data_IF_664605649563
#
_entry.id   IF_664605649563
#
_cell.length_a   1.000
_cell.length_b   1.000
_cell.length_c   1.000
_cell.angle_alpha   90.00
_cell.angle_beta   90.00
_cell.angle_gamma   90.00
#
_symmetry.space_group_name_H-M   'P 1'
#
loop_
_entity.id
_entity.type
_entity.pdbx_description
1 polymer ?
#
# COMPACT_ATOMS: atom_id res chain seq x y z
N UNK A 1 -35.37 -24.34 -17.45
CA UNK A 1 -35.15 -23.73 -15.96
C UNK A 1 -34.05 -22.64 -16.96
N UNK A 2 -34.78 -21.00 -16.75
CA UNK A 2 -33.12 -20.22 -16.94
C UNK A 2 -32.86 -19.97 -15.81
N UNK A 3 -31.88 -20.00 -15.73
CA UNK A 3 -30.75 -19.58 -15.33
C UNK A 3 -30.50 -18.29 -15.13
N UNK A 4 -31.25 -17.19 -14.47
CA UNK A 4 -30.83 -15.96 -14.66
C UNK A 4 -29.50 -15.54 -13.13
N UNK A 5 -28.51 -15.70 -13.98
CA UNK A 5 -27.18 -15.61 -13.42
C UNK A 5 -27.08 -13.98 -12.85
N UNK A 6 -27.31 -13.79 -11.72
CA UNK A 6 -27.38 -12.17 -10.99
C UNK A 6 -26.29 -11.91 -11.65
N UNK A 7 -25.90 -10.58 -12.46
CA UNK A 7 -24.42 -10.31 -12.77
C UNK A 7 -23.52 -10.33 -11.62
N UNK A 8 -22.42 -10.12 -11.77
CA UNK A 8 -21.50 -10.57 -10.91
C UNK A 8 -21.46 -9.30 -9.91
N UNK A 9 -21.05 -9.74 -8.71
CA UNK A 9 -21.16 -8.39 -7.78
C UNK A 9 -19.60 -8.35 -7.78
N UNK A 10 -19.95 -6.97 -8.35
CA UNK A 10 -18.26 -5.83 -8.39
C UNK A 10 -18.04 -5.47 -7.29
N UNK A 11 -17.38 -5.37 -6.45
CA UNK A 11 -16.65 -4.33 -5.60
C UNK A 11 -16.26 -3.25 -6.23
N UNK A 12 -16.95 -1.39 -5.66
CA UNK A 12 -16.16 -0.60 -6.10
C UNK A 12 -14.76 -0.72 -5.45
N UNK A 13 -13.79 -0.11 -6.69
CA UNK A 13 -12.41 -0.01 -6.31
C UNK A 13 -12.56 1.33 -5.47
N UNK A 14 -10.46 1.41 -4.97
CA UNK A 14 -10.65 3.05 -4.47
C UNK A 14 -10.82 4.36 -4.70
N UNK A 15 -10.17 3.51 -6.11
CA UNK A 15 -10.70 4.87 -6.97
C UNK A 15 -11.91 5.07 -7.23
N UNK A 16 -12.87 5.01 -7.16
CA UNK A 16 -14.48 5.20 -6.98
C UNK A 16 -14.35 6.34 -5.79
N UNK A 17 -13.69 6.78 -5.15
CA UNK A 17 -13.52 7.03 -3.56
C UNK A 17 -13.49 8.59 -4.02
N UNK A 18 -13.22 9.07 -4.80
CA UNK A 18 -12.75 10.60 -5.46
C UNK A 18 -13.33 10.60 -6.72
N UNK A 19 -13.34 12.30 -7.15
CA UNK A 19 -13.94 12.18 -8.31
C UNK A 19 -13.10 12.97 -9.28
N UNK A 20 -11.74 13.45 -8.49
CA UNK A 20 -10.29 13.12 -9.82
C UNK A 20 -10.44 12.45 -10.68
N UNK A 21 -9.83 13.47 -11.49
CA UNK A 21 -9.63 12.64 -13.53
C UNK A 21 -8.41 11.32 -12.57
N UNK A 22 -8.68 10.28 -13.61
CA UNK A 22 -8.15 9.19 -13.59
C UNK A 22 -6.66 9.16 -14.05
N UNK A 23 -5.84 10.22 -14.86
CA UNK A 23 -4.80 10.57 -14.89
C UNK A 23 -3.92 11.09 -13.97
N UNK A 24 -4.87 12.09 -13.32
CA UNK A 24 -4.26 12.37 -11.45
C UNK A 24 -4.24 11.81 -10.54
N UNK A 25 -4.68 10.64 -10.95
CA UNK A 25 -4.51 9.69 -9.60
C UNK A 25 -3.42 9.21 -9.06
N UNK A 26 -2.79 9.59 -8.02
CA UNK A 26 -1.64 8.68 -7.37
C UNK A 26 -1.99 7.64 -6.81
N UNK A 27 -1.35 6.70 -7.37
CA UNK A 27 -1.88 5.54 -6.70
C UNK A 27 -0.23 4.43 -5.92
N UNK A 28 -0.07 3.39 -5.86
CA UNK A 28 0.59 2.60 -5.14
C UNK A 28 1.97 2.63 -6.79
N UNK A 29 1.56 2.56 -7.58
CA UNK A 29 2.30 2.16 -8.86
C UNK A 29 3.06 3.19 -9.39
N UNK A 30 2.64 4.76 -8.98
CA UNK A 30 3.19 5.72 -9.45
C UNK A 30 3.29 6.95 -8.75
N UNK A 31 3.10 6.63 -7.42
CA UNK A 31 3.93 7.74 -6.06
C UNK A 31 4.89 7.26 -5.71
N UNK A 32 6.01 8.17 -5.93
CA UNK A 32 7.43 8.37 -5.34
C UNK A 32 7.22 8.23 -3.37
N UNK A 33 6.37 8.07 -2.68
CA UNK A 33 5.94 7.97 -1.24
C UNK A 33 4.83 7.61 -1.13
N UNK A 34 4.61 6.39 -0.21
CA UNK A 34 3.43 6.32 0.08
C UNK A 34 3.13 5.72 1.82
N UNK A 35 2.98 6.57 2.64
CA UNK A 35 2.34 7.00 3.90
C UNK A 35 1.03 5.99 3.77
N UNK A 36 1.32 4.95 4.83
CA UNK A 36 0.55 4.09 5.29
C UNK A 36 0.18 4.39 6.53
N UNK A 37 -1.27 5.15 7.03
CA UNK A 37 -1.50 5.34 8.63
C UNK A 37 -2.91 4.60 8.71
N UNK A 38 -2.75 4.07 9.79
CA UNK A 38 -3.49 2.45 10.78
C UNK A 38 -4.47 3.02 11.68
N UNK A 39 -5.46 3.24 12.11
CA UNK A 39 -6.23 3.74 12.78
C UNK A 39 -7.20 2.50 13.55
N UNK A 40 -7.05 1.94 14.55
CA UNK A 40 -8.46 1.24 15.62
C UNK A 40 -9.71 2.49 15.65
N UNK A 41 -10.20 1.92 15.41
CA UNK A 41 -11.35 3.21 15.61
C UNK A 41 -12.36 2.44 17.27
N UNK A 42 -12.88 3.38 17.92
CA UNK A 42 -13.80 3.02 18.91
C UNK A 42 -15.17 2.07 18.06
N UNK A 43 -15.58 0.91 18.51
CA UNK A 43 -17.06 0.13 18.11
C UNK A 43 -18.17 1.01 18.42
N UNK A 44 -18.28 2.01 19.74
CA UNK A 44 -19.39 3.01 19.54
C UNK A 44 -19.11 4.24 18.76
N UNK A 45 -18.40 4.91 18.04
CA UNK A 45 -17.87 5.39 17.27
C UNK A 45 -17.69 5.11 15.93
N UNK A 46 -17.51 4.17 15.43
CA UNK A 46 -17.07 3.44 14.24
C UNK A 46 -18.17 3.97 12.96
N UNK A 47 -19.06 4.59 12.97
CA UNK A 47 -19.72 5.06 11.89
C UNK A 47 -19.07 6.46 11.45
N UNK A 48 -19.18 7.30 12.62
CA UNK A 48 -19.02 8.77 12.66
C UNK A 48 -17.03 8.85 12.22
N UNK A 49 -16.56 7.68 12.77
CA UNK A 49 -15.31 7.36 11.99
C UNK A 49 -14.75 7.47 10.29
N UNK A 50 -15.59 6.66 10.19
CA UNK A 50 -15.56 5.86 8.78
C UNK A 50 -15.85 7.74 7.97
N UNK A 51 -16.90 8.10 8.64
CA UNK A 51 -17.31 9.54 7.75
C UNK A 51 -16.01 10.22 7.51
N UNK A 52 -15.70 10.95 8.88
CA UNK A 52 -14.43 11.13 9.26
C UNK A 52 -13.10 11.14 8.05
N UNK A 53 -13.17 9.49 8.24
CA UNK A 53 -11.52 9.17 7.10
C UNK A 53 -12.52 9.64 5.87
N UNK A 54 -13.28 9.41 4.93
CA UNK A 54 -13.78 9.74 3.76
C UNK A 54 -13.73 11.46 3.19
N UNK A 55 -14.57 12.16 4.86
CA UNK A 55 -14.24 14.03 4.66
C UNK A 55 -12.95 13.98 4.28
N UNK A 56 -12.24 13.50 4.96
CA UNK A 56 -10.66 13.83 5.45
C UNK A 56 -9.67 13.20 3.76
N UNK A 57 -10.02 12.29 3.45
CA UNK A 57 -9.93 12.04 1.92
C UNK A 57 -9.72 12.58 1.02
N UNK A 58 -11.25 12.57 1.08
CA UNK A 58 -12.09 13.60 0.08
C UNK A 58 -11.58 15.27 0.06
N UNK A 59 -11.34 15.58 0.83
CA UNK A 59 -10.85 17.17 1.08
C UNK A 59 -9.12 17.49 0.35
N UNK A 60 -8.54 16.14 1.00
CA UNK A 60 -7.10 16.15 0.69
C UNK A 60 -6.47 15.86 -0.69
N UNK A 61 -8.06 14.64 -1.64
CA UNK A 61 -7.65 14.70 -2.98
C UNK A 61 -8.49 15.75 -3.41
N UNK A 62 -9.09 16.73 -3.48
CA UNK A 62 -9.50 17.77 -4.25
C UNK A 62 -8.87 18.99 -3.66
N UNK A 63 -8.35 19.19 -3.06
CA UNK A 63 -7.89 21.04 -2.84
C UNK A 63 -5.85 20.35 -2.56
N UNK A 64 -5.43 18.98 -3.17
CA UNK A 64 -4.17 18.96 -2.80
C UNK A 64 -4.07 18.33 -3.71
N UNK A 65 -4.74 17.86 -4.78
CA UNK A 65 -4.43 17.42 -6.42
C UNK A 65 -3.55 17.69 -7.21
N UNK A 66 -2.59 16.66 -7.31
CA UNK A 66 -0.88 16.62 -7.86
C UNK A 66 -0.19 16.60 -6.86
N UNK A 67 -0.40 16.67 -5.24
CA UNK A 67 0.29 16.84 -4.34
C UNK A 67 0.20 15.13 -4.01
N UNK A 68 -0.86 15.06 -3.12
CA UNK A 68 -1.59 13.58 -3.20
C UNK A 68 -2.72 13.11 -3.25
N UNK A 69 -2.62 11.23 -3.34
CA UNK A 69 -4.01 11.10 -3.43
C UNK A 69 -4.03 10.12 -2.33
N UNK A 70 -5.26 10.00 -1.40
CA UNK A 70 -5.89 9.26 -0.28
C UNK A 70 -6.74 8.60 -0.58
N UNK A 71 -6.41 6.84 -0.34
CA UNK A 71 -7.81 6.15 -0.33
C UNK A 71 -7.62 5.32 1.03
N UNK A 72 -8.93 5.72 1.45
CA UNK A 72 -9.15 4.04 2.83
C UNK A 72 -9.38 3.41 2.61
N UNK A 73 -8.72 2.12 2.93
CA UNK A 73 -9.18 0.66 2.99
C UNK A 73 -9.57 0.07 4.50
N UNK A 74 -10.20 -0.84 4.81
CA UNK A 74 -10.52 -2.03 5.85
C UNK A 74 -9.82 -2.70 5.86
N UNK A 75 -9.12 -3.81 6.57
CA UNK A 75 -9.11 -5.36 7.26
C UNK A 75 -10.20 -5.59 6.68
N UNK A 76 -9.92 -6.86 5.26
CA UNK A 76 -11.15 -7.85 5.06
C UNK A 76 -11.35 -8.60 6.00
N UNK A 77 -9.84 -9.03 6.38
CA UNK A 77 -9.98 -10.33 7.33
C UNK A 77 -9.02 -9.40 8.25
N UNK A 78 -9.37 -10.18 9.75
CA UNK A 78 -7.98 -9.65 10.33
C UNK A 78 -8.86 -8.71 11.68
N UNK A 79 -8.35 -7.48 12.08
CA UNK A 79 -8.88 -6.55 13.30
C UNK A 79 -9.81 -5.95 12.87
N UNK A 80 -11.32 -6.46 13.47
CA UNK A 80 -12.68 -5.46 13.09
C UNK A 80 -12.23 -4.19 13.59
N UNK A 81 -13.13 -2.96 12.47
CA UNK A 81 -13.22 -1.58 12.61
C UNK A 81 -11.64 -1.19 12.52
N UNK A 82 -10.99 -1.32 11.92
CA UNK A 82 -9.17 -1.10 11.66
C UNK A 82 -9.05 -0.35 10.22
N UNK A 83 -8.84 0.95 10.32
CA UNK A 83 -8.72 2.17 9.33
C UNK A 83 -7.41 2.11 8.39
N UNK A 84 -6.99 1.66 7.26
CA UNK A 84 -6.06 2.11 6.39
C UNK A 84 -6.28 3.39 5.61
N UNK A 85 -5.23 4.21 5.59
CA UNK A 85 -5.17 4.99 4.76
C UNK A 85 -4.12 4.82 4.34
N UNK A 86 -3.82 5.28 3.02
CA UNK A 86 -3.21 4.60 1.56
C UNK A 86 -2.75 6.15 1.26
N UNK A 87 -1.92 7.06 2.07
CA UNK A 87 -1.70 8.61 1.50
C UNK A 87 -0.49 7.93 -0.34
N UNK A 88 -0.53 8.62 -0.88
CA UNK A 88 0.34 8.29 -1.71
C UNK A 88 0.60 10.17 -2.37
N UNK A 89 2.31 10.16 -2.15
CA UNK A 89 2.94 11.20 -2.62
C UNK A 89 3.67 11.46 -3.70
N UNK A 90 3.77 12.29 -4.56
CA UNK A 90 5.10 12.49 -5.80
C UNK A 90 6.10 11.92 -4.74
N UNK A 91 6.11 12.93 -3.63
CA UNK A 91 7.82 12.68 -3.33
C UNK A 91 8.09 13.54 -1.74
N UNK A 92 9.30 13.22 -0.92
CA UNK A 92 8.77 13.29 0.43
C UNK A 92 8.89 15.09 0.42
N UNK A 93 9.26 15.69 -0.80
CA UNK A 93 9.12 16.83 -0.43
C UNK A 93 7.83 17.62 -0.75
N UNK A 94 7.07 17.11 -1.72
CA UNK A 94 5.23 17.13 -1.88
C UNK A 94 4.88 17.27 -0.32
N UNK A 95 5.28 16.52 1.00
CA UNK A 95 5.38 16.60 2.17
C UNK A 95 5.04 17.10 2.77
N UNK A 96 6.01 18.35 2.54
CA UNK A 96 6.59 19.35 3.83
C UNK A 96 4.86 20.57 3.07
N UNK A 97 4.33 20.23 2.40
CA UNK A 97 3.20 21.07 1.91
C UNK A 97 2.14 20.84 2.84
N UNK A 98 2.04 19.78 2.79
CA UNK A 98 0.78 18.94 4.17
C UNK A 98 1.10 19.35 5.52
N UNK A 99 2.63 19.48 5.85
CA UNK A 99 2.77 19.95 6.74
C UNK A 99 2.41 21.00 6.60
N UNK A 100 2.36 22.58 6.41
CA UNK A 100 2.32 23.59 6.26
C UNK A 100 0.52 23.58 6.23
N UNK A 101 0.30 22.90 5.68
CA UNK A 101 -1.41 22.79 5.51
C UNK A 101 -2.14 22.55 7.26
N UNK A 102 -1.74 22.33 8.00
CA UNK A 102 -1.65 22.28 9.22
C UNK A 102 -1.92 23.07 10.37
N UNK A 103 -1.18 24.15 9.70
CA UNK A 103 -1.19 25.67 10.36
C UNK A 103 -1.72 26.48 9.18
N UNK A 104 -1.77 26.28 7.91
CA UNK A 104 -2.41 27.68 7.76
C UNK A 104 -4.02 27.28 6.60
N UNK A 105 -4.52 25.96 6.66
CA UNK A 105 -5.45 25.96 5.80
C UNK A 105 -6.77 25.91 6.90
N UNK A 106 -7.69 26.49 6.40
CA UNK A 106 -9.20 26.23 7.54
C UNK A 106 -9.45 25.45 6.95
N UNK A 107 -10.51 24.77 5.93
CA UNK A 107 -10.86 23.98 5.88
C UNK A 107 -10.58 22.79 6.13
N UNK A 108 -9.01 22.28 6.21
CA UNK A 108 -8.90 21.07 6.83
C UNK A 108 -8.80 21.38 8.57
N UNK A 109 -8.29 23.27 8.83
CA UNK A 109 -8.88 22.72 10.32
C UNK A 109 -10.22 22.27 10.70
N UNK A 110 -11.15 23.13 10.03
CA UNK A 110 -12.67 22.88 10.66
C UNK A 110 -12.85 21.11 10.32
N UNK A 111 -12.50 20.56 9.46
CA UNK A 111 -12.47 18.86 9.45
C UNK A 111 -11.74 18.33 10.17
N UNK A 112 -10.93 18.36 11.14
CA UNK A 112 -10.23 18.16 12.45
C UNK A 112 -11.23 18.59 13.43
N UNK A 113 -11.43 20.04 13.83
CA UNK A 113 -11.80 20.29 14.85
C UNK A 113 -13.22 20.43 15.05
N UNK A 114 -14.30 19.86 14.08
CA UNK A 114 -15.64 19.57 13.74
C UNK A 114 -16.50 18.45 15.07
N UNK A 115 -17.01 19.01 15.78
CA UNK A 115 -17.73 17.69 16.61
C UNK A 115 -18.57 17.01 16.20
N UNK A 116 -18.41 16.03 16.20
CA UNK A 116 -18.71 14.29 14.94
C UNK A 116 -20.05 13.34 16.28
N UNK A 117 -19.42 14.05 17.52
CA UNK A 117 -19.95 12.59 18.59
C UNK A 117 -21.42 13.72 19.20
N UNK A 118 -22.61 13.03 19.29
CA UNK A 118 -23.58 13.79 19.66
C UNK A 118 -23.44 14.39 21.30
N UNK A 119 -23.47 15.47 21.72
CA UNK A 119 -23.23 15.37 22.78
C UNK A 119 -24.00 14.78 24.29
N UNK A 120 -24.48 14.12 23.87
CA UNK A 120 -25.84 12.78 24.91
C UNK A 120 -24.95 11.92 25.08
N UNK A 121 -23.80 11.27 23.97
CA UNK A 121 -22.95 10.41 23.67
C UNK A 121 -21.37 10.99 24.27
N UNK A 122 -21.48 12.30 24.89
CA UNK A 122 -20.05 12.68 25.74
C UNK A 122 -19.39 13.90 24.85
N UNK A 123 -20.01 14.22 23.14
CA UNK A 123 -19.33 14.83 22.45
C UNK A 123 -17.65 14.76 22.16
N UNK A 124 -17.46 14.82 21.17
CA UNK A 124 -16.17 14.97 20.38
C UNK A 124 -15.84 15.12 19.10
N UNK A 125 -14.25 15.31 18.70
CA UNK A 125 -13.85 15.84 17.85
C UNK A 125 -13.22 13.94 17.62
N UNK A 126 -12.19 14.08 16.54
CA UNK A 126 -11.90 12.87 15.71
C UNK A 126 -11.51 11.95 16.56
N UNK A 127 -10.43 12.82 17.92
CA UNK A 127 -9.62 11.67 18.28
C UNK A 127 -10.18 10.99 19.09
N UNK A 128 -11.61 11.32 19.61
CA UNK A 128 -12.29 10.48 20.35
C UNK A 128 -12.77 9.58 19.70
N UNK A 129 -12.75 9.01 18.50
CA UNK A 129 -13.41 8.42 17.41
C UNK A 129 -12.36 6.73 17.48
N UNK A 130 -11.26 7.13 17.71
CA UNK A 130 -10.14 6.14 17.85
C UNK A 130 -9.75 6.06 18.77
N UNK A 131 -8.96 4.00 19.67
CA UNK A 131 -8.37 4.15 20.48
C UNK A 131 -6.98 5.09 20.53
N UNK A 132 -6.74 5.27 21.87
CA UNK A 132 -5.42 5.86 22.38
C UNK A 132 -4.23 5.45 22.31
N UNK A 133 -3.14 5.90 21.22
CA UNK A 133 -1.97 5.93 20.74
C UNK A 133 -1.83 4.09 19.83
N UNK A 134 -3.18 4.10 19.23
CA UNK A 134 -3.30 3.18 17.84
C UNK A 134 -3.40 3.78 17.02
N UNK A 135 -2.93 4.95 16.76
CA UNK A 135 -2.71 6.09 14.90
C UNK A 135 -1.30 6.03 15.14
N UNK A 136 -0.81 5.17 13.84
CA UNK A 136 0.49 4.55 13.48
C UNK A 136 0.77 5.34 11.86
N UNK A 137 2.15 5.02 11.63
CA UNK A 137 2.23 5.55 10.46
C UNK A 137 3.23 4.91 10.04
N UNK A 138 3.68 4.26 8.58
CA UNK A 138 4.77 3.76 7.86
C UNK A 138 5.24 4.47 6.73
N UNK A 139 6.22 5.11 6.78
CA UNK A 139 6.44 5.70 5.10
C UNK A 139 7.24 4.45 4.12
N UNK A 140 6.91 4.27 3.25
CA UNK A 140 7.13 3.52 2.34
C UNK A 140 7.60 3.88 1.07
N UNK A 141 9.00 3.68 0.50
CA UNK A 141 8.96 3.81 -0.62
C UNK A 141 9.63 2.71 -1.56
N UNK A 142 9.52 2.81 -2.77
CA UNK A 142 9.78 1.84 -3.74
C UNK A 142 11.26 1.50 -3.74
N UNK A 143 11.14 0.16 -3.45
CA UNK A 143 12.37 -1.01 -3.81
C UNK A 143 13.33 -0.61 -5.31
N UNK A 144 14.77 0.03 -5.59
CA UNK A 144 15.18 0.29 -6.51
C UNK A 144 16.49 -0.10 -6.91
N UNK A 145 17.09 -0.58 -7.68
CA UNK A 145 18.30 -0.72 -7.62
C UNK A 145 19.61 -0.05 -7.11
N UNK A 146 20.76 -0.80 -6.75
CA UNK A 146 21.90 0.00 -5.57
C UNK A 146 21.38 0.92 -4.41
N UNK A 147 19.97 0.71 -4.52
CA UNK A 147 19.40 1.23 -2.95
C UNK A 147 20.14 -0.45 -1.59
N UNK A 148 20.48 0.57 -0.75
CA UNK A 148 21.08 -0.44 0.16
C UNK A 148 22.24 -1.64 0.12
N UNK A 149 22.90 -1.15 -0.75
CA UNK A 149 24.26 -2.13 -1.29
C UNK A 149 23.35 -3.42 -2.27
N UNK A 150 22.22 -3.36 -3.52
CA UNK A 150 21.75 -4.19 -3.85
C UNK A 150 22.70 -4.15 -5.20
N UNK A 151 23.81 -2.60 -5.42
CA UNK A 151 24.67 -3.02 -6.04
C UNK A 151 25.67 -2.24 -6.17
N UNK A 152 27.26 -2.97 -6.79
CA UNK A 152 28.32 -1.95 -6.58
C UNK A 152 28.23 -0.46 -7.57
N UNK A 153 27.57 -0.19 -8.52
CA UNK A 153 27.57 0.56 -9.25
C UNK A 153 26.75 1.58 -9.17
N UNK A 154 27.16 3.09 -9.34
CA UNK A 154 25.99 4.27 -9.14
C UNK A 154 24.92 4.31 -9.81
N UNK A 155 23.59 4.09 -9.19
CA UNK A 155 22.52 4.49 -9.85
C UNK A 155 22.23 5.30 -10.69
N UNK A 156 21.55 5.22 -12.02
CA UNK A 156 21.46 6.22 -12.67
C UNK A 156 20.43 7.41 -12.66
N UNK A 157 19.54 6.94 -11.42
CA UNK A 157 18.69 7.86 -10.48
C UNK A 157 19.25 9.13 -9.10
N UNK A 158 20.91 8.65 -9.42
CA UNK A 158 21.56 9.71 -8.76
C UNK A 158 21.42 10.10 -9.47
N UNK A 159 21.22 11.93 -9.04
CA UNK A 159 21.93 12.94 -9.49
C UNK A 159 22.84 13.61 -9.17
N UNK A 160 23.86 14.69 -9.57
CA UNK A 160 24.62 15.31 -8.64
C UNK A 160 24.12 16.95 -9.03
N UNK A 161 23.63 17.54 -7.89
CA UNK A 161 22.87 19.15 -8.22
C UNK A 161 23.85 20.01 -7.34
N UNK A 162 24.69 20.81 -8.10
CA UNK A 162 25.49 21.55 -7.07
C UNK A 162 26.70 21.07 -6.20
N UNK A 163 26.80 19.89 -6.49
CA UNK A 163 27.95 19.45 -5.25
C UNK A 163 27.44 18.15 -4.24
N UNK A 164 26.18 18.22 -4.49
CA UNK A 164 25.24 17.25 -3.59
C UNK A 164 24.70 16.21 -4.87
N UNK A 165 24.53 15.22 -4.17
CA UNK A 165 24.38 13.88 -4.85
C UNK A 165 22.68 13.47 -4.03
N UNK A 166 21.53 13.47 -5.17
CA UNK A 166 20.41 13.37 -4.65
C UNK A 166 19.88 12.32 -5.59
N UNK A 167 19.61 11.06 -4.89
CA UNK A 167 18.83 10.11 -4.85
C UNK A 167 17.84 9.89 -5.61
N UNK A 168 16.67 9.82 -6.74
CA UNK A 168 15.63 9.89 -7.35
C UNK A 168 15.08 8.58 -7.32
N UNK A 169 14.31 8.43 -5.86
CA UNK A 169 13.62 6.91 -6.27
C UNK A 169 12.64 6.88 -7.15
N UNK A 170 12.74 5.84 -8.06
CA UNK A 170 11.94 5.35 -9.32
C UNK A 170 10.73 4.74 -8.50
N UNK A 171 9.60 5.45 -9.39
CA UNK A 171 8.20 4.65 -9.14
C UNK A 171 7.61 2.99 -9.29
N UNK A 172 7.35 2.38 -8.61
CA UNK A 172 6.83 1.23 -8.06
C UNK A 172 6.38 0.30 -9.84
N UNK A 173 6.22 1.01 -10.61
CA UNK A 173 5.32 0.77 -11.67
C UNK A 173 6.80 0.60 -12.67
N UNK A 174 7.73 0.81 -12.05
CA UNK A 174 9.20 0.79 -13.33
C UNK A 174 9.94 -0.41 -12.53
N UNK A 175 9.50 -1.46 -12.05
CA UNK A 175 10.22 -2.75 -11.54
C UNK A 175 9.49 -3.35 -12.36
N UNK A 176 8.97 -3.53 -13.03
CA UNK A 176 8.39 -4.70 -14.02
C UNK A 176 8.28 -3.84 -15.56
N UNK A 177 8.28 -5.08 -16.69
CA UNK A 177 8.35 -4.42 -17.53
C UNK A 177 6.74 -4.74 -18.38
N UNK A 178 6.08 -5.32 -17.27
CA UNK A 178 4.40 -5.68 -17.77
C UNK A 178 3.92 -4.16 -18.18
N UNK A 179 3.23 -4.14 -19.51
CA UNK A 179 2.64 -2.86 -19.86
C UNK A 179 1.64 -2.50 -18.88
N UNK A 180 1.49 -0.99 -18.69
CA UNK A 180 0.35 -0.32 -17.48
C UNK A 180 -0.66 -0.58 -17.50
N UNK A 181 -1.26 -0.80 -18.59
CA UNK A 181 -2.41 -1.71 -19.01
C UNK A 181 -2.94 -2.72 -18.16
N UNK A 182 -1.99 -3.55 -18.15
CA UNK A 182 -1.91 -4.90 -17.19
C UNK A 182 -1.42 -4.76 -16.22
N UNK A 183 -0.83 -4.09 -15.20
CA UNK A 183 -1.02 -3.28 -14.01
C UNK A 183 -2.24 -3.21 -13.14
N UNK A 184 -2.44 -3.54 -11.92
CA UNK A 184 -3.18 -3.73 -10.72
C UNK A 184 -2.40 -2.25 -9.69
N UNK A 185 -3.03 -1.31 -9.06
CA UNK A 185 -2.65 -0.52 -8.03
C UNK A 185 -3.19 -0.76 -7.32
N UNK A 186 -3.45 0.28 -6.37
CA UNK A 186 -4.12 0.75 -5.05
C UNK A 186 -5.70 1.09 -5.62
N UNK A 187 -5.37 2.25 -6.48
CA UNK A 187 -6.87 2.22 -7.06
C UNK A 187 -7.49 1.81 -7.51
N UNK A 188 -6.97 1.02 -8.40
CA UNK A 188 -7.57 0.02 -9.48
C UNK A 188 -8.07 -1.37 -8.59
N UNK A 189 -7.11 -1.98 -7.90
CA UNK A 189 -7.39 -3.46 -7.23
C UNK A 189 -8.65 -3.32 -6.84
N UNK A 190 -9.50 -4.90 -6.65
CA UNK A 190 -10.23 -5.35 -5.97
C UNK A 190 -10.14 -5.24 -4.20
N UNK A 191 -8.96 -6.22 -4.51
CA UNK A 191 -8.42 -6.05 -3.22
C UNK A 191 -6.83 -5.70 -2.50
N UNK A 192 -6.38 -5.11 -2.21
CA UNK A 192 -4.49 -5.20 -1.70
C UNK A 192 -4.11 -6.23 -0.76
N UNK A 193 -3.69 -6.90 -0.52
CA UNK A 193 -2.50 -8.29 0.35
C UNK A 193 -1.52 -7.32 0.30
N UNK A 194 -0.87 -6.89 1.65
CA UNK A 194 0.13 -6.57 1.98
C UNK A 194 0.68 -7.00 3.14
N UNK A 195 2.11 -7.59 2.02
CA UNK A 195 2.74 -8.85 2.99
C UNK A 195 4.26 -7.83 3.25
N UNK A 196 4.64 -7.97 4.79
CA UNK A 196 5.45 -7.64 5.32
C UNK A 196 6.18 -8.71 5.66
N UNK A 197 7.67 -8.44 5.58
CA UNK A 197 8.90 -9.49 6.12
C UNK A 197 10.08 -8.42 6.76
N UNK A 198 10.74 -9.44 7.56
CA UNK A 198 12.41 -8.95 8.19
C UNK A 198 13.27 -10.00 7.80
N UNK A 199 14.61 -8.74 6.73
CA UNK A 199 15.13 -9.99 6.57
C UNK A 199 16.27 -10.09 7.76
N UNK A 200 16.98 -11.26 7.56
CA UNK A 200 18.45 -11.12 8.73
C UNK A 200 19.59 -10.61 7.96
N UNK A 201 19.92 -9.21 8.81
CA UNK A 201 21.02 -8.70 8.01
C UNK A 201 22.11 -9.39 7.31
N UNK A 202 22.42 -10.13 8.12
CA UNK A 202 23.49 -11.50 6.95
C UNK A 202 22.87 -11.48 5.81
N UNK A 203 21.69 -11.47 5.44
CA UNK A 203 21.37 -12.03 4.31
C UNK A 203 20.36 -11.02 3.24
N UNK A 204 20.74 -9.67 4.13
CA UNK A 204 20.31 -8.58 3.28
C UNK A 204 19.89 -8.48 2.23
N UNK A 205 21.21 -8.82 1.81
CA UNK A 205 21.69 -8.43 -0.29
C UNK A 205 20.73 -9.71 -0.95
N UNK A 206 20.80 -10.65 -0.21
CA UNK A 206 19.76 -11.87 -1.11
C UNK A 206 18.85 -11.61 -1.11
N UNK A 207 18.06 -11.40 0.40
CA UNK A 207 16.37 -10.91 0.52
C UNK A 207 15.98 -10.15 -0.21
N UNK A 208 16.66 -9.27 -0.69
CA UNK A 208 16.04 -7.65 -1.70
C UNK A 208 16.32 -8.99 -3.06
N UNK A 209 17.26 -9.38 -3.50
CA UNK A 209 17.55 -9.92 -4.96
C UNK A 209 16.20 -10.64 -5.27
N UNK A 210 15.88 -11.45 -3.75
CA UNK A 210 14.70 -12.77 -3.99
C UNK A 210 13.73 -11.71 -3.60
N UNK A 211 13.27 -10.68 -3.06
CA UNK A 211 12.16 -9.85 -3.11
C UNK A 211 11.54 -9.45 -4.51
N UNK A 212 12.73 -9.02 -5.25
CA UNK A 212 12.72 -8.77 -6.81
C UNK A 212 12.23 -9.47 -7.93
N UNK A 213 13.09 -10.65 -7.91
CA UNK A 213 12.85 -11.74 -8.80
C UNK A 213 11.49 -12.07 -8.40
N UNK A 214 11.41 -12.42 -7.09
CA UNK A 214 9.37 -13.17 -6.63
C UNK A 214 8.81 -11.35 -7.57
N UNK A 215 8.96 -10.50 -7.37
CA UNK A 215 8.05 -9.61 -8.06
C UNK A 215 8.11 -9.29 -9.45
N UNK A 216 9.07 -9.88 -10.38
CA UNK A 216 9.47 -9.80 -11.30
C UNK A 216 8.82 -11.19 -12.09
N UNK A 217 8.78 -12.06 -11.53
CA UNK A 217 8.11 -13.85 -11.85
C UNK A 217 6.60 -13.29 -11.64
N UNK A 218 6.27 -12.79 -10.56
CA UNK A 218 4.69 -13.02 -10.10
C UNK A 218 3.98 -11.78 -11.49
N UNK A 219 4.66 -10.64 -11.74
CA UNK A 219 4.00 -9.72 -12.70
C UNK A 219 3.82 -10.76 -14.08
N UNK A 220 4.92 -11.32 -14.55
CA UNK A 220 4.44 -12.00 -16.04
C UNK A 220 3.43 -12.83 -15.61
N UNK A 221 3.73 -13.53 -14.69
CA UNK A 221 2.84 -14.55 -14.84
C UNK A 221 1.48 -14.71 -14.61
N UNK A 222 1.13 -13.28 -13.95
CA UNK A 222 -0.14 -12.88 -13.37
C UNK A 222 -0.88 -11.43 -14.36
N UNK A 223 -0.33 -11.03 -15.14
CA UNK A 223 -0.31 -10.06 -15.69
C UNK A 223 -1.70 -9.81 -16.62
N UNK A 224 -2.35 -8.68 -16.09
CA UNK A 224 -3.99 -8.12 -15.81
C UNK A 224 -4.91 -9.34 -14.94
N UNK A 225 -4.31 -9.66 -13.58
CA UNK A 225 -4.91 -10.68 -13.11
C UNK A 225 -4.73 -10.33 -11.67
N UNK A 226 -3.14 -10.31 -11.07
CA UNK A 226 -2.35 -9.26 -10.00
C UNK A 226 -0.85 -8.91 -10.42
N UNK A 227 -0.64 -8.26 -9.85
CA UNK A 227 0.21 -7.00 -9.93
C UNK A 227 1.13 -6.45 -8.31
N UNK A 228 2.50 -7.24 -8.04
CA UNK A 228 3.21 -6.85 -7.01
C UNK A 228 4.38 -6.27 -7.17
N UNK A 229 4.15 -4.81 -6.39
CA UNK A 229 5.48 -3.94 -6.24
C UNK A 229 5.65 -4.40 -4.87
N UNK A 230 7.09 -3.93 -4.43
CA UNK A 230 8.01 -3.95 -3.67
C UNK A 230 8.53 -2.58 -3.14
N UNK A 231 8.09 -2.52 -1.65
CA UNK A 231 8.72 -0.97 -1.02
C UNK A 231 9.00 -1.34 0.23
N UNK A 232 10.09 -0.67 0.44
CA UNK A 232 11.11 -0.72 2.15
C UNK A 232 10.63 0.67 3.10
N UNK A 233 10.61 0.55 3.98
CA UNK A 233 10.47 1.98 5.05
C UNK A 233 11.69 2.53 5.14
N UNK A 234 11.28 4.43 4.52
CA UNK A 234 12.05 5.20 4.42
C UNK A 234 12.21 5.81 6.00
N UNK A 235 11.64 5.22 7.01
CA UNK A 235 11.83 5.68 8.09
C UNK A 235 11.22 4.67 8.94
N UNK A 236 12.40 3.86 9.72
CA UNK A 236 12.17 2.63 10.52
C UNK A 236 12.91 1.77 10.79
N UNK A 237 12.55 0.13 10.38
CA UNK A 237 13.42 -0.63 10.50
C UNK A 237 13.85 -1.23 8.92
N UNK A 238 15.49 -0.65 9.05
CA UNK A 238 15.83 -0.76 7.85
C UNK A 238 16.18 -2.08 7.22
N UNK A 239 15.76 -3.21 7.61
CA UNK A 239 15.45 -4.41 6.96
C UNK A 239 14.15 -4.73 6.66
N UNK A 240 13.06 -4.50 6.96
CA UNK A 240 11.77 -4.45 6.48
C UNK A 240 11.49 -4.34 5.16
N UNK A 241 11.24 -5.25 4.31
CA UNK A 241 9.87 -5.19 3.58
C UNK A 241 8.50 -5.27 2.86
N UNK A 242 8.24 -4.74 1.85
CA UNK A 242 6.68 -4.56 1.82
C UNK A 242 6.04 -5.11 0.67
N UNK A 243 5.83 -5.94 0.42
CA UNK A 243 4.96 -6.15 -1.01
C UNK A 243 3.60 -5.62 -0.92
N UNK A 244 2.99 -4.62 -1.73
CA UNK A 244 1.61 -4.46 -1.97
C UNK A 244 1.38 -5.26 -3.12
N UNK A 245 0.59 -6.40 -2.82
CA UNK A 245 0.09 -7.58 -3.97
C UNK A 245 -1.56 -7.12 -4.75
N UNK A 246 -1.23 -6.34 -5.36
CA UNK A 246 -3.09 -5.87 -5.80
C UNK A 246 -3.66 -7.02 -6.72
N UNK A 247 -4.74 -7.30 -6.33
CA UNK A 247 -5.65 -8.41 -6.78
C UNK A 247 -6.85 -7.95 -7.03
N UNK A 248 -7.09 -8.43 -8.80
CA UNK A 248 -8.24 -7.97 -9.22
C UNK A 248 -9.38 -7.99 -8.53
N UNK A 249 -9.54 -9.60 -7.80
CA UNK A 249 -10.74 -9.78 -6.86
C UNK A 249 -10.38 -10.90 -5.88
N UNK A 250 -11.09 -11.17 -4.76
CA UNK A 250 -10.78 -11.75 -4.09
C UNK A 250 -10.52 -13.31 -4.40
N UNK A 251 -11.10 -13.73 -5.25
CA UNK A 251 -11.19 -15.38 -6.57
C UNK A 251 -9.42 -15.26 -7.29
N UNK A 252 -8.77 -13.85 -7.33
CA UNK A 252 -7.17 -13.59 -8.10
C UNK A 252 -6.45 -14.40 -6.62
N UNK A 253 -6.72 -14.62 -5.23
CA UNK A 253 -6.18 -15.15 -4.74
C UNK A 253 -5.70 -16.93 -4.66
N UNK A 254 -6.80 -17.36 -5.27
CA UNK A 254 -7.01 -18.71 -5.71
C UNK A 254 -5.73 -19.20 -6.90
N UNK A 255 -5.70 -18.31 -7.80
CA UNK A 255 -4.94 -17.75 -8.66
C UNK A 255 -3.10 -17.95 -8.34
N UNK A 256 -3.25 -16.51 -7.51
CA UNK A 256 -1.94 -16.71 -6.72
C UNK A 256 -1.18 -18.11 -5.92
N UNK A 257 -2.46 -18.81 -5.61
CA UNK A 257 -1.82 -20.04 -4.48
C UNK A 257 -1.31 -20.87 -5.96
N UNK A 258 -1.98 -21.22 -6.88
CA UNK A 258 -1.95 -22.18 -8.53
C UNK A 258 -0.48 -21.81 -8.47
N UNK A 259 -0.37 -20.34 -9.08
CA UNK A 259 0.72 -20.44 -9.66
C UNK A 259 2.30 -20.25 -8.61
N UNK A 260 2.11 -19.92 -7.23
CA UNK A 260 2.81 -20.78 -5.72
C UNK A 260 3.36 -22.05 -6.08
N UNK A 261 2.04 -22.97 -6.30
CA UNK A 261 1.83 -24.43 -6.00
C UNK A 261 1.86 -25.02 -7.60
N UNK A 262 3.09 -24.02 -8.10
CA UNK A 262 4.16 -24.13 -9.32
C UNK A 262 3.58 -25.05 -10.74
N UNK A 263 2.72 -24.21 -11.30
CA UNK A 263 2.21 -24.44 -12.60
C UNK A 263 3.63 -23.15 -13.63
N UNK A 264 3.97 -22.40 -12.87
CA UNK A 264 5.08 -21.71 -14.04
C UNK A 264 6.32 -21.57 -13.53
N UNK A 265 7.45 -22.44 -14.25
CA UNK A 265 8.75 -22.91 -14.17
C UNK A 265 9.69 -21.49 -13.40
N UNK A 266 9.44 -20.20 -14.17
CA UNK A 266 10.13 -19.61 -14.10
C UNK A 266 9.78 -18.77 -11.96
N UNK A 267 8.51 -18.99 -11.87
CA UNK A 267 8.17 -18.67 -10.67
C UNK A 267 8.72 -19.74 -9.98
N UNK A 268 8.85 -21.37 -9.87
CA UNK A 268 9.26 -22.23 -9.19
C UNK A 268 10.94 -22.06 -9.01
N UNK A 269 11.20 -21.55 -10.03
CA UNK A 269 12.96 -21.46 -9.64
C UNK A 269 13.01 -20.35 -8.79
N UNK A 270 12.61 -19.58 -8.73
CA UNK A 270 12.51 -17.88 -7.31
C UNK A 270 12.47 -18.93 -6.37
N UNK A 271 12.09 -20.20 -5.94
CA UNK A 271 11.29 -20.68 -4.89
C UNK A 271 12.77 -21.56 -4.62
N UNK A 272 12.79 -22.11 -5.61
CA UNK A 272 13.85 -23.41 -5.49
C UNK A 272 15.34 -23.09 -4.96
N UNK A 273 15.72 -22.32 -6.25
CA UNK A 273 17.18 -21.85 -6.11
C UNK A 273 18.04 -21.67 -4.77
N UNK A 274 18.90 -21.79 -4.96
CA UNK A 274 19.62 -21.31 -3.30
C UNK A 274 20.09 -19.96 -3.92
N UNK A 275 19.91 -19.15 -2.69
CA UNK A 275 20.00 -17.76 -3.14
C UNK A 275 21.01 -17.16 -1.88
N UNK A 276 21.48 -17.77 -0.70
CA UNK A 276 22.43 -17.64 -0.33
C UNK A 276 23.65 -18.76 -0.64
N UNK A 277 24.77 -17.84 -1.08
CA UNK A 277 26.46 -18.38 -1.70
C UNK A 277 26.97 -19.72 -0.11
N UNK A 278 27.51 -20.98 -0.56
CA UNK A 278 27.99 -21.77 0.03
C UNK A 278 28.69 -20.76 0.87
N UNK A 279 29.76 -20.51 0.98
CA UNK A 279 30.48 -19.38 1.77
C UNK A 279 30.23 -18.88 2.81
N UNK A 280 29.07 -18.43 2.85
CA UNK A 280 27.47 -17.78 4.13
C UNK A 280 26.58 -19.16 4.08
N UNK A 281 27.12 -20.60 4.09
CA UNK A 281 26.42 -21.58 4.88
C UNK A 281 25.03 -22.02 3.92
N UNK A 282 25.05 -21.73 2.83
CA UNK A 282 23.94 -22.19 1.92
C UNK A 282 22.50 -21.88 2.16
N UNK A 283 22.03 -22.30 1.33
CA UNK A 283 19.95 -22.50 1.42
C UNK A 283 19.21 -21.13 0.72
N UNK A 284 18.00 -21.63 0.84
CA UNK A 284 17.09 -21.35 -0.22
C UNK A 284 16.29 -19.82 0.98
N UNK A 285 15.27 -19.60 0.52
CA UNK A 285 14.81 -18.02 0.35
C UNK A 285 14.28 -17.50 1.98
N UNK A 286 13.92 -19.07 2.87
CA UNK A 286 13.04 -19.03 3.93
C UNK A 286 14.52 -18.95 5.12
N UNK A 287 15.42 -18.99 4.66
CA UNK A 287 16.72 -18.93 6.05
C UNK A 287 16.91 -16.93 6.09
N UNK A 288 16.41 -16.47 4.71
CA UNK A 288 16.86 -14.68 4.61
C UNK A 288 15.99 -14.34 5.63
N UNK A 289 14.74 -14.83 6.15
CA UNK A 289 14.06 -14.20 6.95
C UNK A 289 14.35 -14.51 8.03
N UNK A 290 14.12 -13.26 9.27
CA UNK A 290 13.50 -13.58 10.59
C UNK A 290 12.57 -14.43 10.86
N UNK A 291 12.35 -15.71 11.55
CA UNK A 291 11.28 -16.08 11.77
C UNK A 291 10.29 -16.08 12.27
N UNK A 292 8.92 -16.13 11.21
CA UNK A 292 7.59 -15.51 11.56
C UNK A 292 7.52 -14.07 11.40
N UNK A 293 8.17 -13.32 10.91
CA UNK A 293 8.01 -12.04 10.65
C UNK A 293 7.35 -11.42 9.54
N UNK A 294 7.05 -12.77 9.06
CA UNK A 294 6.06 -12.90 6.90
C UNK A 294 4.73 -12.81 7.89
N UNK A 295 3.93 -11.80 7.76
CA UNK A 295 3.09 -11.48 7.32
C UNK A 295 2.07 -10.68 6.36
N UNK A 296 0.64 -11.40 6.25
CA UNK A 296 -0.25 -11.26 4.80
C UNK A 296 -1.21 -10.22 5.57
N UNK A 297 -1.84 -9.21 5.61
CA UNK A 297 -2.87 -8.56 5.38
C UNK A 297 -3.79 -8.43 4.64
N UNK A 298 -4.87 -8.49 4.41
CA UNK A 298 -5.94 -8.28 3.40
C UNK A 298 -6.70 -6.90 3.14
N UNK A 299 -6.72 -6.11 2.28
CA UNK A 299 -7.39 -4.75 2.58
C UNK A 299 -8.65 -4.47 1.18
N UNK A 300 -9.50 -3.95 1.95
CA UNK A 300 -10.80 -3.99 0.99
C UNK A 300 -10.86 -2.42 0.96
N UNK A 301 -10.94 -1.44 -0.08
CA UNK A 301 -10.89 0.03 -0.62
C UNK A 301 -13.19 0.61 0.54
N UNK A 302 -12.66 0.80 1.37
CA UNK A 302 -14.22 1.38 1.81
C UNK A 302 -14.93 1.89 0.71
N UNK A 303 -16.38 1.76 0.89
CA UNK A 303 -17.34 2.13 -0.21
C UNK A 303 -18.40 2.71 0.96
N UNK A 304 -19.52 3.36 0.43
CA UNK A 304 -20.60 3.84 1.35
C UNK A 304 -21.66 2.97 1.02
N UNK A 305 -22.15 2.67 2.05
CA UNK A 305 -23.14 1.77 2.37
C UNK A 305 -22.21 0.16 2.97
N UNK A 306 -20.73 -0.06 2.95
CA UNK A 306 -20.71 -0.87 3.82
C UNK A 306 -20.70 -0.37 5.57
N UNK A 307 -20.39 -1.55 6.38
CA UNK A 307 -20.51 -1.31 7.49
C UNK A 307 -21.77 -0.35 8.40
N UNK A 308 -23.17 -0.12 7.77
CA UNK A 308 -24.02 1.01 8.14
C UNK A 308 -23.14 1.93 7.84
N UNK A 309 -22.41 2.28 6.96
CA UNK A 309 -22.79 3.70 6.43
C UNK A 309 -23.44 4.08 5.84
N UNK A 310 -23.92 5.46 6.31
CA UNK A 310 -25.30 6.03 5.11
C UNK A 310 -24.69 6.29 4.30
N UNK A 311 -25.90 5.51 3.40
CA UNK A 311 -25.23 5.44 1.80
C UNK A 311 -25.48 6.61 0.91
N UNK A 312 -25.36 7.49 0.82
CA UNK A 312 -25.92 9.01 -0.05
C UNK A 312 -27.09 8.66 -0.55
N UNK A 313 -28.02 9.18 -0.46
CA UNK A 313 -29.29 8.97 -1.88
C UNK A 313 -29.29 9.91 -2.48
#
# INVERSE_FOLDING_TARGET
MTTTSSPPFVLPTAQAQTSIDRAAILHSGNAGVIVERVGQLRAEFRSEARQFARELSEYLNTNYAGIITVFVYEETFGTKDRLHWLMHLKSLHAYETLIEMGSRDAGWRDIIMRQRIDPARGGGTWDRMFLDGELHETVLIPSAFGMYGTSDETPDSVRTTDGAATFTVPTAQLQTDVPVEDQLNSATCGILMHRTGELRYEFRAEGRAFARALCESWNRALAGHATIYLYEEAFGRSDRIHHFIHLKSLSSYYTLMGVRAMSDPATREVFTRQWIPEEKGGGGWERMFVQSSLSDLSLTPQHWGMYATKTER
#
